data_IF_769834707924
#
_entry.id   IF_769834707924
#
_cell.length_a   1.000
_cell.length_b   1.000
_cell.length_c   1.000
_cell.angle_alpha   90.00
_cell.angle_beta   90.00
_cell.angle_gamma   90.00
#
_symmetry.space_group_name_H-M   'P 1'
#
loop_
_entity.id
_entity.type
_entity.pdbx_description
1 polymer ?
#
# COMPACT_ATOMS: atom_id res chain seq x y z
N UNK A 1 6.06 36.69 13.44
CA UNK A 1 6.79 35.74 12.38
C UNK A 1 6.51 36.30 11.14
N UNK A 2 7.10 36.40 9.95
CA UNK A 2 6.63 36.51 8.77
C UNK A 2 5.93 35.46 8.09
N UNK A 3 5.36 35.14 6.92
CA UNK A 3 4.17 33.76 6.44
C UNK A 3 5.85 33.49 5.98
N UNK A 4 6.75 33.36 5.31
CA UNK A 4 7.59 32.49 4.47
C UNK A 4 8.38 32.10 5.29
N UNK A 5 8.69 32.46 6.48
CA UNK A 5 9.68 32.21 7.89
C UNK A 5 8.83 30.78 8.66
N UNK A 6 7.01 31.48 8.41
CA UNK A 6 6.03 30.75 9.47
C UNK A 6 5.93 29.61 8.40
N UNK A 7 5.94 29.56 7.25
CA UNK A 7 6.18 28.39 5.81
C UNK A 7 7.02 27.15 5.99
N UNK A 8 8.04 28.08 6.22
CA UNK A 8 9.57 27.30 6.17
C UNK A 8 9.60 26.58 7.42
N UNK A 9 9.57 26.95 8.89
CA UNK A 9 9.13 26.25 9.55
C UNK A 9 7.85 25.09 9.64
N UNK A 10 6.79 25.16 9.35
CA UNK A 10 5.50 24.05 9.49
C UNK A 10 6.45 22.93 7.98
N UNK A 11 7.02 23.26 7.26
CA UNK A 11 7.92 22.02 6.81
C UNK A 11 8.37 21.27 6.80
N UNK A 12 9.74 21.96 7.71
CA UNK A 12 10.85 21.39 8.21
C UNK A 12 10.33 20.25 9.87
N UNK A 13 9.31 21.40 10.18
CA UNK A 13 8.22 20.56 11.71
C UNK A 13 7.91 18.87 11.15
N UNK A 14 6.96 18.95 10.05
CA UNK A 14 6.25 18.27 9.67
C UNK A 14 6.45 17.15 8.61
N UNK A 15 7.68 17.60 7.62
CA UNK A 15 8.03 16.31 6.94
C UNK A 15 9.45 15.92 7.27
N UNK A 16 9.82 15.10 6.49
CA UNK A 16 11.23 14.79 6.67
C UNK A 16 11.81 14.78 5.00
N UNK A 17 12.99 13.82 5.49
CA UNK A 17 13.95 13.74 4.30
C UNK A 17 13.41 13.27 2.65
N UNK A 18 12.13 12.41 2.88
CA UNK A 18 11.46 12.26 1.59
C UNK A 18 10.99 13.19 1.07
N UNK A 19 11.16 14.05 1.33
CA UNK A 19 10.32 15.63 1.01
C UNK A 19 11.54 16.32 0.54
N UNK A 20 11.00 17.27 -0.71
CA UNK A 20 11.80 18.64 -1.25
C UNK A 20 10.96 19.71 -1.27
N UNK A 21 11.62 20.53 -0.25
CA UNK A 21 10.45 21.95 -0.45
C UNK A 21 10.87 22.59 -2.09
N UNK A 22 9.67 23.57 -2.46
CA UNK A 22 10.08 24.25 -3.78
C UNK A 22 10.26 25.60 -2.59
N UNK A 23 10.98 26.40 -3.65
CA UNK A 23 10.92 28.03 -3.24
C UNK A 23 10.02 28.76 -2.63
N UNK A 24 9.92 29.06 -1.16
CA UNK A 24 9.05 29.52 -0.75
C UNK A 24 8.40 31.10 -1.39
N UNK A 25 7.30 31.26 -1.68
CA UNK A 25 6.19 32.47 -2.15
C UNK A 25 5.55 32.70 -1.65
N UNK A 26 5.40 33.86 -0.87
CA UNK A 26 3.55 34.72 -0.50
C UNK A 26 3.38 33.47 0.63
N UNK A 27 4.01 33.03 1.45
CA UNK A 27 4.03 32.11 2.72
C UNK A 27 3.49 30.69 1.74
N UNK A 28 3.91 30.18 0.89
CA UNK A 28 3.75 28.77 0.54
C UNK A 28 4.58 28.54 0.20
N UNK A 29 4.83 27.09 1.02
CA UNK A 29 6.06 26.47 0.18
C UNK A 29 5.18 24.46 -0.34
N UNK A 30 5.73 24.26 -1.39
CA UNK A 30 4.88 23.06 -2.13
C UNK A 30 6.21 21.56 -1.88
N UNK A 31 5.71 20.72 -0.94
CA UNK A 31 6.48 19.41 -0.56
C UNK A 31 6.23 18.64 -1.79
N UNK A 32 7.69 17.79 -2.50
CA UNK A 32 7.75 17.62 -3.24
C UNK A 32 8.61 16.35 -3.00
N UNK A 33 7.65 14.52 -3.12
CA UNK A 33 8.38 13.40 -3.30
C UNK A 33 10.33 13.54 -3.85
N UNK A 34 11.02 13.10 -2.66
CA UNK A 34 12.26 12.73 -3.27
C UNK A 34 12.70 11.83 -3.72
N UNK A 35 11.59 10.63 -4.31
CA UNK A 35 11.90 9.63 -4.65
C UNK A 35 10.20 9.26 -5.14
N UNK A 36 10.26 8.13 -5.71
CA UNK A 36 9.00 7.27 -6.39
C UNK A 36 8.97 6.54 -4.59
N UNK A 37 7.65 6.13 -4.07
CA UNK A 37 7.08 5.48 -3.50
C UNK A 37 5.78 5.81 -2.78
N UNK A 38 5.44 5.30 -1.51
CA UNK A 38 4.09 5.12 -0.81
C UNK A 38 4.08 6.62 -0.11
N UNK A 39 3.47 7.56 -0.43
CA UNK A 39 2.95 8.61 0.27
C UNK A 39 2.37 7.99 1.37
N UNK A 40 2.78 8.92 2.48
CA UNK A 40 1.72 8.51 3.78
C UNK A 40 1.55 9.64 4.43
N UNK A 41 0.46 9.87 4.78
CA UNK A 41 -0.20 11.06 5.56
C UNK A 41 -1.52 10.66 6.71
N UNK A 42 -0.95 11.54 7.61
CA UNK A 42 -1.41 11.34 9.08
C UNK A 42 -2.67 12.19 8.86
N UNK A 43 -3.63 11.66 9.16
CA UNK A 43 -4.67 12.32 8.35
C UNK A 43 -5.31 13.15 9.74
N UNK A 44 -5.25 12.49 10.76
CA UNK A 44 -5.67 13.40 12.66
C UNK A 44 -4.67 14.21 12.27
N UNK A 45 -3.73 14.51 12.40
CA UNK A 45 -2.45 15.38 12.23
C UNK A 45 -3.20 16.71 11.66
N UNK A 46 -3.00 16.03 10.30
CA UNK A 46 -3.22 17.27 9.05
C UNK A 46 -5.02 17.68 9.68
N UNK A 47 -5.60 17.15 10.07
CA UNK A 47 -7.05 18.14 10.24
C UNK A 47 -7.12 18.71 11.46
N UNK A 48 -6.18 18.20 12.55
CA UNK A 48 -5.90 19.30 13.84
C UNK A 48 -4.95 20.37 13.68
N UNK A 49 -4.04 20.23 12.79
CA UNK A 49 -3.25 21.51 12.49
C UNK A 49 -3.85 22.21 11.40
N UNK A 50 -4.86 22.12 10.70
CA UNK A 50 -5.67 23.08 9.83
C UNK A 50 -6.82 23.81 11.07
N UNK A 51 -6.87 23.15 11.56
CA UNK A 51 -7.97 24.11 12.68
C UNK A 51 -7.37 25.24 13.38
N UNK A 52 -5.73 25.24 13.44
CA UNK A 52 -4.94 26.47 13.97
C UNK A 52 -5.11 27.53 12.59
N UNK A 53 -6.04 29.14 13.76
CA UNK A 53 -6.71 30.00 12.45
C UNK A 53 -5.03 30.44 11.92
N UNK A 54 -5.01 30.35 10.45
CA UNK A 54 -3.83 31.04 9.77
C UNK A 54 -2.87 29.89 9.25
N UNK A 55 -3.08 29.07 9.28
CA UNK A 55 -2.19 28.02 8.74
C UNK A 55 -3.24 26.75 7.65
N UNK A 56 -3.06 26.56 6.55
CA UNK A 56 -3.08 25.83 5.59
C UNK A 56 -2.62 24.59 5.00
N UNK A 57 -2.44 23.63 5.06
CA UNK A 57 -1.82 22.35 4.80
C UNK A 57 -3.08 21.66 3.91
N UNK A 58 -2.76 21.43 2.49
CA UNK A 58 -3.37 20.44 1.79
C UNK A 58 -2.72 19.56 0.87
N UNK A 59 -2.82 18.29 1.05
CA UNK A 59 -2.69 17.11 1.01
C UNK A 59 -2.89 16.02 -0.38
N UNK A 60 -2.35 15.10 -0.83
CA UNK A 60 -2.90 13.84 -1.62
C UNK A 60 -3.75 13.29 -0.88
N UNK A 61 -4.45 12.05 -1.05
CA UNK A 61 -4.72 10.80 -0.45
C UNK A 61 -3.29 10.39 0.14
N UNK A 62 -3.53 10.07 1.45
CA UNK A 62 -2.40 8.56 1.78
C UNK A 62 -2.67 7.42 0.92
N UNK A 63 -1.78 6.98 1.52
CA UNK A 63 -1.33 5.53 0.73
C UNK A 63 -1.16 5.11 -0.93
N UNK A 64 -1.35 6.66 -1.28
CA UNK A 64 -1.33 6.05 -2.81
C UNK A 64 0.38 6.17 -3.09
N UNK A 65 0.69 5.22 -4.80
CA UNK A 65 2.15 5.74 -5.20
C UNK A 65 1.97 7.17 -5.64
N UNK A 66 3.63 7.88 -5.53
CA UNK A 66 3.77 9.29 -6.11
C UNK A 66 5.04 8.68 -6.87
N UNK A 67 5.41 9.48 -8.12
CA UNK A 67 6.90 9.69 -8.58
C UNK A 67 7.73 10.97 -7.59
N UNK A 68 8.63 10.29 -8.12
CA UNK A 68 9.90 11.23 -7.86
C UNK A 68 9.44 12.74 -8.34
N UNK A 69 9.91 13.77 -7.58
CA UNK A 69 9.54 15.17 -7.99
C UNK A 69 8.05 15.92 -7.69
N UNK A 70 6.91 15.02 -7.44
CA UNK A 70 5.71 14.93 -7.59
C UNK A 70 4.96 15.49 -6.70
N UNK A 71 4.27 16.45 -6.94
CA UNK A 71 3.96 17.91 -5.82
C UNK A 71 2.89 16.39 -4.87
N UNK A 72 3.34 16.20 -3.34
CA UNK A 72 2.51 15.86 -2.47
C UNK A 72 1.82 16.40 -1.29
N UNK A 73 1.95 17.72 -1.38
CA UNK A 73 1.37 18.59 -0.38
C UNK A 73 1.44 19.86 -0.52
N UNK A 74 1.00 21.39 -0.26
CA UNK A 74 1.48 22.50 0.04
C UNK A 74 0.90 22.68 1.49
N UNK A 75 1.70 23.44 1.88
CA UNK A 75 1.77 24.56 3.07
C UNK A 75 1.72 25.88 3.00
N UNK A 76 0.62 26.45 3.52
CA UNK A 76 0.77 28.19 3.40
C UNK A 76 0.26 28.54 4.47
N UNK A 77 0.99 29.48 5.10
CA UNK A 77 0.23 31.02 5.77
C UNK A 77 -0.47 31.89 5.46
N UNK A 78 -1.58 32.04 5.72
CA UNK A 78 -2.51 32.76 5.19
C UNK A 78 -2.22 34.55 5.38
N UNK A 79 -1.96 34.76 6.56
CA UNK A 79 -1.99 36.23 6.74
C UNK A 79 -0.30 36.18 6.58
N UNK A 80 -0.04 37.70 5.97
CA UNK A 80 1.34 38.24 6.16
C UNK A 80 2.29 37.89 7.15
N UNK A 81 1.90 38.00 8.62
CA UNK A 81 2.03 37.96 9.96
C UNK A 81 1.61 36.85 10.48
N UNK A 82 1.94 36.01 11.13
CA UNK A 82 1.53 34.75 12.05
C UNK A 82 2.16 34.88 13.84
N UNK A 83 1.30 34.91 14.61
CA UNK A 83 1.88 35.13 16.24
C UNK A 83 2.79 33.61 16.61
N UNK A 84 3.91 34.07 17.54
CA UNK A 84 4.65 32.60 17.64
C UNK A 84 3.57 31.43 18.66
N UNK A 85 2.72 31.84 19.65
CA UNK A 85 2.07 31.12 20.17
C UNK A 85 1.03 30.18 19.06
N UNK A 86 0.83 30.47 17.57
CA UNK A 86 -0.01 29.86 16.95
C UNK A 86 1.23 28.86 16.23
N UNK A 87 2.00 28.87 15.99
CA UNK A 87 3.41 28.12 15.60
C UNK A 87 3.84 26.87 16.47
N UNK A 88 3.58 27.63 17.69
CA UNK A 88 3.90 26.66 19.09
C UNK A 88 3.19 25.59 19.10
N UNK A 89 1.79 25.34 18.92
CA UNK A 89 0.22 24.88 18.58
C UNK A 89 0.83 23.95 18.02
N UNK A 90 1.50 24.42 16.61
CA UNK A 90 1.69 23.42 15.49
C UNK A 90 3.20 22.53 16.09
N UNK A 91 3.64 22.66 16.68
CA UNK A 91 4.69 21.67 17.05
C UNK A 91 4.17 20.49 17.92
N UNK A 92 2.93 20.50 18.55
CA UNK A 92 2.42 19.31 18.92
C UNK A 92 2.52 18.07 17.69
N UNK A 93 2.31 18.72 16.83
CA UNK A 93 2.21 17.32 15.30
C UNK A 93 3.69 16.80 15.13
N UNK A 94 4.50 17.15 15.43
CA UNK A 94 6.14 17.09 15.29
C UNK A 94 6.42 15.62 16.62
N UNK A 95 6.14 14.42 15.70
CA UNK A 95 6.59 13.81 16.88
C UNK A 95 7.53 12.66 15.78
N UNK A 96 8.06 11.27 16.11
CA UNK A 96 8.54 10.46 16.08
C UNK A 96 8.37 10.15 14.10
N UNK A 97 6.94 10.31 14.36
CA UNK A 97 6.46 9.82 12.65
C UNK A 97 6.44 11.04 12.24
N UNK A 98 6.54 11.76 10.83
CA UNK A 98 6.28 13.30 10.59
C UNK A 98 5.00 12.86 9.88
N UNK A 99 3.88 14.10 9.72
CA UNK A 99 2.81 14.60 9.36
C UNK A 99 2.96 13.81 7.84
N UNK A 100 3.95 14.10 6.78
CA UNK A 100 4.36 13.89 5.78
C UNK A 100 5.25 12.81 5.69
N UNK A 101 5.04 11.92 4.90
CA UNK A 101 6.37 11.15 4.50
C UNK A 101 6.33 10.34 2.74
N UNK A 102 6.90 10.14 2.43
CA UNK A 102 7.18 9.20 1.27
C UNK A 102 8.16 7.92 1.49
N UNK A 103 7.26 6.87 1.97
CA UNK A 103 8.23 5.39 1.94
C UNK A 103 8.53 5.13 0.69
N UNK A 104 10.13 4.81 0.47
CA UNK A 104 10.52 4.05 -1.23
C UNK A 104 10.15 2.43 -1.62
N UNK A 105 9.39 2.08 -2.38
CA UNK A 105 9.46 1.10 -2.58
C UNK A 105 10.98 0.13 -2.16
N UNK A 106 10.91 -1.42 -1.83
CA UNK A 106 11.30 -2.09 -1.45
C UNK A 106 11.80 -3.23 -2.50
N UNK A 107 13.11 -3.97 -2.74
CA UNK A 107 12.87 -5.00 -3.52
C UNK A 107 12.32 -6.29 -2.86
N UNK A 108 11.05 -6.65 -3.87
CA UNK A 108 10.31 -7.77 -3.68
C UNK A 108 10.69 -8.75 -4.62
N UNK A 109 10.75 -10.21 -4.29
CA UNK A 109 10.83 -11.35 -4.24
C UNK A 109 9.28 -12.10 -4.50
N UNK A 110 8.59 -12.36 -5.54
CA UNK A 110 7.58 -12.88 -5.72
C UNK A 110 7.57 -14.32 -6.26
N UNK A 111 6.36 -15.02 -5.55
CA UNK A 111 5.90 -16.51 -5.86
C UNK A 111 4.79 -16.35 -5.88
N UNK A 112 4.17 -17.32 -7.34
CA UNK A 112 2.78 -17.48 -8.01
C UNK A 112 2.50 -18.58 -7.75
N UNK A 113 1.04 -18.81 -6.92
CA UNK A 113 0.80 -20.22 -6.90
C UNK A 113 -0.66 -20.26 -7.45
N UNK A 114 -0.36 -21.13 -8.77
CA UNK A 114 -1.97 -20.47 -9.62
C UNK A 114 -2.50 -21.88 -9.34
N UNK A 115 -4.21 -22.11 -8.82
CA UNK A 115 -4.92 -23.28 -8.48
C UNK A 115 -5.50 -23.50 -9.42
N UNK A 116 -6.29 -24.69 -9.76
CA UNK A 116 -7.36 -25.07 -10.61
C UNK A 116 -7.06 -26.32 -11.59
N UNK A 117 -7.89 -27.34 -11.44
CA UNK A 117 -7.84 -28.16 -11.66
C UNK A 117 -7.43 -28.50 -13.44
N UNK A 118 -8.41 -27.89 -14.05
CA UNK A 118 -8.13 -27.32 -15.27
C UNK A 118 -6.95 -26.72 -16.07
N UNK A 119 -6.40 -25.64 -15.07
CA UNK A 119 -5.45 -25.27 -15.36
C UNK A 119 -4.37 -26.12 -15.52
N UNK A 120 -4.39 -27.09 -14.10
CA UNK A 120 -3.52 -27.98 -13.60
C UNK A 120 -2.90 -29.39 -14.76
N UNK A 121 -4.23 -29.35 -15.53
CA UNK A 121 -4.30 -30.52 -16.94
C UNK A 121 -4.41 -29.93 -18.19
N UNK A 122 -4.11 -28.62 -17.91
CA UNK A 122 -3.45 -28.08 -19.48
C UNK A 122 -5.08 -27.96 -20.81
N UNK A 123 -6.09 -28.26 -19.55
CA UNK A 123 -7.16 -27.62 -20.81
C UNK A 123 -7.85 -26.73 -20.71
N UNK A 124 -7.43 -25.87 -19.76
CA UNK A 124 -7.38 -24.11 -19.65
C UNK A 124 -6.10 -23.60 -19.56
N UNK A 125 -5.80 -22.31 -20.26
CA UNK A 125 -4.70 -21.39 -20.26
C UNK A 125 -4.59 -21.01 -19.13
N UNK A 126 -3.49 -20.23 -17.86
CA UNK A 126 -3.54 -19.78 -16.86
C UNK A 126 -3.85 -18.04 -17.39
N UNK A 127 -4.48 -17.86 -16.90
CA UNK A 127 -5.27 -16.00 -17.34
C UNK A 127 -4.73 -14.95 -16.40
N UNK A 128 -4.45 -15.68 -15.10
CA UNK A 128 -3.66 -14.78 -13.74
C UNK A 128 -2.30 -14.22 -14.45
N UNK A 129 -1.60 -15.26 -14.54
CA UNK A 129 -0.69 -14.69 -14.76
C UNK A 129 -0.23 -14.03 -15.95
N UNK A 130 -0.26 -13.56 -17.15
CA UNK A 130 -0.36 -12.68 -17.73
C UNK A 130 -0.43 -11.30 -17.05
N UNK A 131 -2.11 -11.19 -16.47
CA UNK A 131 -2.56 -9.77 -15.84
C UNK A 131 -1.23 -9.32 -14.60
N UNK A 132 -1.11 -10.13 -13.77
CA UNK A 132 0.25 -10.18 -12.80
C UNK A 132 1.46 -9.88 -13.04
N UNK A 133 2.11 -10.09 -14.06
CA UNK A 133 2.48 -9.75 -15.27
C UNK A 133 3.13 -8.15 -15.00
N UNK A 134 1.95 -8.12 -15.62
CA UNK A 134 2.08 -6.54 -16.42
C UNK A 134 1.78 -5.82 -14.82
N UNK A 135 0.97 -6.27 -13.88
CA UNK A 135 1.18 -5.53 -12.84
C UNK A 135 2.64 -4.96 -12.25
N UNK A 136 2.63 -6.21 -12.04
CA UNK A 136 4.22 -6.59 -10.81
C UNK A 136 5.71 -5.42 -12.08
N UNK A 137 5.28 -5.86 -13.65
CA UNK A 137 5.89 -5.14 -14.53
C UNK A 137 6.08 -3.44 -13.99
N UNK A 138 5.33 -2.70 -13.77
CA UNK A 138 4.88 -1.34 -13.44
C UNK A 138 6.16 -1.04 -12.37
N UNK A 139 6.43 -1.80 -11.14
CA UNK A 139 7.82 -1.84 -9.97
C UNK A 139 8.91 -2.67 -10.41
N UNK A 140 9.74 -1.58 -10.72
CA UNK A 140 11.23 -1.92 -11.29
C UNK A 140 11.87 -3.05 -10.10
N UNK A 141 11.45 -2.42 -9.11
CA UNK A 141 12.54 -3.63 -7.33
C UNK A 141 11.20 -5.07 -7.54
N UNK A 142 10.68 -5.36 -8.10
CA UNK A 142 9.51 -6.51 -8.11
C UNK A 142 10.07 -7.29 -9.23
N UNK A 143 10.34 -8.71 -8.84
CA UNK A 143 10.72 -9.93 -9.12
C UNK A 143 10.04 -11.08 -9.30
N UNK A 144 8.97 -11.26 -10.56
CA UNK A 144 8.32 -12.87 -10.12
C UNK A 144 9.61 -13.91 -10.20
N UNK A 145 9.79 -14.52 -9.33
CA UNK A 145 11.04 -15.62 -9.27
C UNK A 145 10.43 -16.74 -9.62
N UNK A 146 9.15 -17.34 -9.71
CA UNK A 146 8.90 -18.88 -9.16
C UNK A 146 7.22 -18.65 -10.12
N UNK A 147 6.70 -18.96 -10.99
CA UNK A 147 5.46 -19.65 -10.52
C UNK A 147 5.08 -20.76 -10.59
N UNK A 148 4.44 -21.57 -9.54
CA UNK A 148 3.73 -22.89 -9.53
C UNK A 148 2.26 -23.85 -9.74
N UNK A 149 2.09 -24.22 -11.11
CA UNK A 149 0.81 -24.53 -11.29
C UNK A 149 0.62 -25.92 -10.51
N UNK A 150 -0.59 -25.76 -9.59
CA UNK A 150 -0.87 -26.88 -8.95
C UNK A 150 -2.50 -27.46 -8.47
N UNK A 151 -2.90 -28.30 -8.78
CA UNK A 151 -4.21 -29.24 -8.69
C UNK A 151 -5.13 -28.54 -7.25
N UNK A 152 -6.28 -28.57 -7.27
CA UNK A 152 -7.09 -28.04 -6.31
C UNK A 152 -7.25 -28.67 -4.74
N UNK A 153 -6.46 -29.49 -4.65
CA UNK A 153 -5.65 -30.20 -3.57
C UNK A 153 -5.48 -29.13 -2.32
N UNK A 154 -6.04 -29.24 -0.99
CA UNK A 154 -5.47 -28.28 -0.03
C UNK A 154 -3.97 -28.68 0.32
N UNK A 155 -3.71 -29.80 0.06
CA UNK A 155 -2.26 -30.48 0.69
C UNK A 155 -1.11 -29.98 -0.18
N UNK A 156 -1.51 -29.96 -1.60
CA UNK A 156 -0.76 -29.72 -2.66
C UNK A 156 -0.37 -28.34 -2.57
N UNK A 157 -1.14 -27.51 -2.36
CA UNK A 157 -1.25 -25.83 -2.22
C UNK A 157 -0.47 -25.49 -1.14
N UNK A 158 -1.04 -26.26 -0.09
CA UNK A 158 -0.06 -25.56 0.96
C UNK A 158 1.29 -26.13 1.06
N UNK A 159 1.91 -27.07 0.41
CA UNK A 159 3.55 -27.74 0.14
C UNK A 159 3.84 -26.44 -1.12
N UNK A 160 3.10 -26.02 -1.90
CA UNK A 160 3.75 -25.44 -2.64
C UNK A 160 3.92 -23.92 -2.04
N UNK A 161 2.83 -23.40 -1.45
CA UNK A 161 3.35 -22.03 -0.38
C UNK A 161 4.19 -22.25 0.42
N UNK A 162 4.44 -23.34 1.44
CA UNK A 162 5.58 -23.38 2.28
C UNK A 162 6.85 -23.51 1.48
N UNK A 163 7.17 -24.41 0.16
CA UNK A 163 8.09 -24.19 -0.66
C UNK A 163 8.64 -23.13 -0.95
N UNK A 164 7.76 -21.80 -0.99
CA UNK A 164 7.97 -21.00 -1.41
C UNK A 164 8.49 -19.90 -0.40
N UNK A 165 7.76 -19.97 0.64
CA UNK A 165 8.10 -19.18 1.93
C UNK A 165 9.91 -19.72 2.71
N UNK A 166 9.75 -21.17 2.23
CA UNK A 166 11.09 -21.53 2.84
C UNK A 166 12.28 -20.77 1.87
N UNK A 167 12.11 -20.72 0.52
CA UNK A 167 13.05 -19.73 -0.27
C UNK A 167 13.30 -18.54 0.17
N UNK A 168 12.52 -18.08 0.73
CA UNK A 168 12.29 -16.77 1.45
C UNK A 168 11.75 -15.27 0.57
N UNK A 169 11.08 -16.28 -0.28
CA UNK A 169 9.67 -15.28 -1.08
C UNK A 169 9.26 -14.15 0.00
N UNK A 170 9.40 -13.24 -0.65
CA UNK A 170 8.73 -11.59 0.30
C UNK A 170 7.21 -12.03 0.08
N UNK A 171 6.93 -12.26 -1.24
CA UNK A 171 5.44 -12.36 -1.40
C UNK A 171 4.83 -13.16 -2.23
N UNK A 172 3.91 -14.12 -1.83
CA UNK A 172 3.40 -15.51 -2.46
C UNK A 172 1.76 -14.80 -2.72
N UNK A 173 1.60 -15.05 -4.14
CA UNK A 173 0.25 -14.72 -4.50
C UNK A 173 -0.52 -15.93 -5.08
N UNK A 174 -1.67 -16.13 -4.39
CA UNK A 174 -2.23 -17.53 -4.54
C UNK A 174 -3.74 -17.10 -5.29
N UNK A 175 -3.92 -18.14 -6.57
CA UNK A 175 -4.82 -17.11 -7.56
C UNK A 175 -5.64 -18.77 -8.23
N UNK A 176 -6.86 -18.93 -8.48
CA UNK A 176 -7.81 -19.79 -8.29
C UNK A 176 -8.58 -20.51 -6.59
N UNK A 177 -9.55 -20.95 -6.81
CA UNK A 177 -10.09 -21.58 -5.68
C UNK A 177 -10.23 -20.13 -4.44
N UNK A 178 -10.81 -19.31 -4.87
CA UNK A 178 -10.45 -18.23 -3.66
C UNK A 178 -12.37 -17.90 -4.21
N UNK A 179 -13.18 -17.97 -4.10
CA UNK A 179 -14.87 -17.77 -3.82
C UNK A 179 -15.49 -18.76 -2.64
N UNK A 180 -16.35 -18.65 -2.48
CA UNK A 180 -17.13 -19.25 -1.39
C UNK A 180 -17.79 -20.73 -1.31
N UNK A 181 -17.17 -21.18 -2.61
CA UNK A 181 -17.85 -22.81 -3.01
C UNK A 181 -17.20 -23.76 -2.16
N UNK A 182 -18.07 -24.78 -1.73
CA UNK A 182 -17.40 -25.83 -1.19
C UNK A 182 -15.89 -26.66 -1.87
N UNK A 183 -15.78 -25.67 -2.86
CA UNK A 183 -14.52 -26.73 -3.78
C UNK A 183 -13.15 -25.59 -3.59
N UNK A 184 -13.81 -24.48 -3.12
CA UNK A 184 -12.22 -23.49 -3.44
C UNK A 184 -11.56 -23.37 -1.54
N UNK A 185 -10.84 -24.28 -2.05
CA UNK A 185 -10.17 -24.95 -1.12
C UNK A 185 -8.47 -24.23 -0.93
N UNK A 186 -8.14 -22.62 -1.97
CA UNK A 186 -7.17 -21.93 -1.12
C UNK A 186 -6.97 -21.03 -0.15
N UNK A 187 -7.97 -20.79 0.49
CA UNK A 187 -8.14 -19.72 2.12
C UNK A 187 -7.73 -21.29 2.80
N UNK A 188 -8.28 -22.48 2.79
CA UNK A 188 -7.89 -23.31 3.71
C UNK A 188 -6.36 -23.63 3.75
N UNK A 189 -5.89 -23.64 2.73
CA UNK A 189 -4.42 -24.09 2.31
C UNK A 189 -3.51 -23.25 2.76
N UNK A 190 -3.89 -21.86 3.06
CA UNK A 190 -2.99 -20.79 2.96
C UNK A 190 -3.07 -21.24 4.71
N UNK A 191 -4.06 -21.31 5.51
CA UNK A 191 -4.41 -21.16 6.91
C UNK A 191 -3.40 -22.60 7.15
N UNK A 192 -3.14 -23.66 6.83
CA UNK A 192 -2.58 -24.76 7.15
C UNK A 192 -0.94 -24.62 6.74
N UNK A 193 -0.72 -23.68 6.08
CA UNK A 193 0.80 -22.96 6.36
C UNK A 193 1.50 -22.36 8.03
N UNK A 194 -0.06 -22.72 8.36
CA UNK A 194 0.59 -21.45 9.94
C UNK A 194 0.40 -19.98 9.89
N UNK A 195 0.05 -19.34 8.25
CA UNK A 195 0.49 -18.14 8.26
C UNK A 195 -0.77 -17.36 9.06
N UNK A 196 -0.89 -16.17 9.50
CA UNK A 196 -2.13 -14.96 10.13
C UNK A 196 -2.84 -14.57 9.20
N UNK A 197 -4.26 -15.07 9.18
CA UNK A 197 -4.83 -14.32 7.93
C UNK A 197 -5.48 -13.03 9.15
N UNK A 198 -4.88 -12.19 8.17
CA UNK A 198 -5.75 -10.46 8.50
C UNK A 198 -6.78 -10.56 8.55
N UNK A 199 -7.39 -10.58 6.99
CA UNK A 199 -8.81 -11.24 6.53
C UNK A 199 -8.77 -11.81 5.01
N UNK A 200 -10.18 -12.74 5.38
CA UNK A 200 -10.51 -12.89 3.81
C UNK A 200 -11.88 -12.43 3.47
N UNK A 201 -12.39 -11.69 2.96
CA UNK A 201 -13.01 -10.66 2.13
C UNK A 201 -12.53 -9.37 2.57
N UNK A 202 -13.23 -8.57 1.68
CA UNK A 202 -13.05 -6.82 2.19
C UNK A 202 -14.00 -6.64 1.46
N UNK A 203 -14.48 -4.80 2.10
CA UNK A 203 -15.79 -4.08 1.95
C UNK A 203 -15.60 -3.12 0.72
N UNK A 204 -14.38 -3.95 -0.39
CA UNK A 204 -13.96 -3.10 -1.58
C UNK A 204 -14.54 -3.82 -3.09
N UNK A 205 -15.53 -3.42 -3.65
CA UNK A 205 -15.17 -3.85 -5.05
C UNK A 205 -15.07 -3.21 -6.10
N UNK A 206 -14.51 -3.98 -6.99
CA UNK A 206 -14.43 -5.28 -7.22
C UNK A 206 -13.56 -6.01 -6.45
N UNK A 207 -13.54 -7.38 -6.61
CA UNK A 207 -12.09 -8.08 -5.82
C UNK A 207 -12.76 -8.20 -3.93
N UNK A 208 -13.96 -8.30 -3.70
CA UNK A 208 -14.46 -8.69 -2.48
C UNK A 208 -13.69 -10.07 -1.38
N UNK A 209 -13.36 -10.67 -2.19
CA UNK A 209 -12.74 -11.94 -2.00
C UNK A 209 -11.01 -12.23 -1.80
N UNK A 210 -11.01 -11.05 -1.88
CA UNK A 210 -9.49 -11.05 -1.51
C UNK A 210 -9.13 -11.68 -0.03
N UNK A 211 -8.05 -11.89 -0.04
CA UNK A 211 -7.23 -12.42 1.18
C UNK A 211 -5.90 -12.04 1.65
N UNK A 212 -5.56 -11.41 2.55
CA UNK A 212 -4.15 -11.31 3.28
C UNK A 212 -3.83 -12.10 4.41
N UNK A 213 -2.39 -12.38 4.34
CA UNK A 213 -2.07 -12.94 5.19
C UNK A 213 -0.79 -13.15 5.58
N UNK A 214 0.18 -12.92 6.51
CA UNK A 214 1.38 -12.79 7.17
C UNK A 214 1.59 -13.97 7.83
N UNK A 215 3.41 -14.68 7.26
CA UNK A 215 3.65 -15.53 8.02
C UNK A 215 5.10 -14.98 8.31
N UNK A 216 5.35 -14.23 9.47
CA UNK A 216 6.63 -13.72 9.95
C UNK A 216 6.40 -12.49 8.93
N UNK A 217 7.38 -12.05 8.73
CA UNK A 217 7.78 -10.75 7.31
C UNK A 217 7.16 -11.45 6.17
N UNK A 218 6.73 -12.29 5.87
CA UNK A 218 6.50 -12.67 4.55
C UNK A 218 4.93 -12.28 4.41
N UNK A 219 4.12 -12.09 3.53
CA UNK A 219 3.06 -11.63 2.71
C UNK A 219 2.51 -12.70 1.75
N UNK A 220 1.22 -13.05 2.37
CA UNK A 220 0.64 -14.52 1.69
C UNK A 220 -1.12 -13.47 1.19
N UNK A 221 -1.17 -13.50 -0.07
CA UNK A 221 -2.32 -12.91 -0.73
C UNK A 221 -3.13 -14.07 -1.31
N UNK A 222 -4.41 -13.80 -1.62
CA UNK A 222 -5.60 -14.60 -2.48
C UNK A 222 -5.88 -13.51 -3.04
N UNK A 223 -6.02 -13.87 -4.72
CA UNK A 223 -6.82 -13.06 -5.55
C UNK A 223 -7.62 -13.62 -5.86
N UNK A 224 -9.57 -13.01 -6.04
CA UNK A 224 -10.28 -13.32 -6.39
C UNK A 224 -10.32 -13.27 -7.81
N UNK A 225 -11.00 -13.71 -8.68
CA UNK A 225 -11.48 -13.90 -10.15
C UNK A 225 -11.88 -12.54 -10.84
N UNK A 226 -12.15 -11.48 -10.30
CA UNK A 226 -12.36 -10.14 -10.47
C UNK A 226 -10.77 -9.08 -10.82
N UNK A 227 -9.88 -9.46 -10.38
CA UNK A 227 -8.72 -8.99 -10.78
C UNK A 227 -8.45 -9.18 -12.40
N UNK A 228 -9.33 -10.26 -12.91
CA UNK A 228 -8.45 -10.78 -14.52
C UNK A 228 -10.18 -9.34 -15.00
N UNK A 229 -10.73 -9.54 -14.71
CA UNK A 229 -11.88 -8.49 -15.71
C UNK A 229 -11.78 -7.02 -15.16
N UNK A 230 -11.04 -6.52 -14.13
CA UNK A 230 -11.02 -5.21 -13.59
C UNK A 230 -9.58 -4.35 -13.71
N UNK A 231 -9.27 -3.32 -14.46
CA UNK A 231 -8.49 -2.40 -14.07
C UNK A 231 -7.85 -2.22 -13.17
N UNK A 232 -8.82 -1.84 -11.86
CA UNK A 232 -8.84 -1.55 -10.49
C UNK A 232 -9.69 -2.35 -9.47
N UNK A 233 -8.63 -2.95 -8.83
CA UNK A 233 -9.21 -4.13 -7.79
C UNK A 233 -9.07 -3.88 -6.34
N UNK A 234 -9.47 -4.44 -4.92
CA UNK A 234 -8.55 -3.94 -3.56
C UNK A 234 -7.03 -4.51 -3.69
N UNK A 235 -6.82 -5.15 -5.07
CA UNK A 235 -5.25 -5.54 -4.89
C UNK A 235 -4.78 -3.97 -5.64
N UNK A 236 -5.31 -3.79 -6.54
CA UNK A 236 -4.16 -2.34 -6.89
C UNK A 236 -3.91 -1.15 -6.15
N UNK A 237 -5.40 -1.05 -5.20
CA UNK A 237 -5.23 -0.34 -4.09
C UNK A 237 -4.46 -0.60 -2.76
N UNK A 238 -3.80 -1.60 -2.64
CA UNK A 238 -2.99 -2.64 -1.89
C UNK A 238 -1.58 -2.78 -1.92
N UNK A 239 -1.72 -2.78 -3.71
CA UNK A 239 -0.14 -3.09 -4.06
C UNK A 239 0.97 -2.34 -3.97
N UNK A 240 0.31 -1.06 -3.92
CA UNK A 240 1.50 0.52 -3.14
C UNK A 240 2.47 -0.17 -2.13
N UNK A 241 1.33 -0.26 -0.87
CA UNK A 241 1.45 -0.69 0.29
C UNK A 241 2.64 -2.10 0.48
N UNK A 242 2.07 -2.96 -0.18
CA UNK A 242 2.61 -4.19 -0.05
C UNK A 242 3.99 -3.91 -0.72
N UNK A 243 4.32 -3.43 -1.74
CA UNK A 243 5.93 -2.68 -2.49
C UNK A 243 6.52 -1.87 -1.50
N UNK A 244 5.86 -1.59 -0.77
CA UNK A 244 6.81 -0.66 0.57
C UNK A 244 7.11 -1.72 1.83
N UNK A 245 6.43 -2.98 1.56
CA UNK A 245 6.74 -3.82 2.80
C UNK A 245 5.87 -3.23 4.18
N UNK A 246 4.72 -2.64 4.22
CA UNK A 246 3.91 -2.09 5.39
C UNK A 246 3.74 -3.34 5.33
N UNK A 247 3.22 -3.21 6.99
CA UNK A 247 2.36 -4.17 7.64
C UNK A 247 0.65 -3.82 7.46
N UNK A 248 -0.01 -4.22 7.11
CA UNK A 248 -1.36 -3.67 6.83
C UNK A 248 -2.30 -4.31 7.58
N UNK A 249 -3.20 -3.57 8.76
CA UNK A 249 -4.40 -4.00 9.18
C UNK A 249 -5.61 -4.38 8.76
N UNK A 250 -6.54 -5.02 9.69
CA UNK A 250 -7.92 -5.18 9.00
C UNK A 250 -8.44 -3.84 8.64
N UNK A 251 -7.98 -2.95 9.94
CA UNK A 251 -9.23 -1.73 9.74
C UNK A 251 -8.82 -1.13 8.36
N UNK A 252 -7.58 -0.61 8.20
CA UNK A 252 -7.39 -0.07 7.25
C UNK A 252 -7.35 -0.19 5.76
N UNK A 253 -7.67 -1.80 5.90
CA UNK A 253 -8.64 -2.51 4.72
C UNK A 253 -10.21 -2.04 4.78
N UNK A 254 -10.85 -2.40 6.38
CA UNK A 254 -12.16 -2.09 6.07
C UNK A 254 -12.10 0.10 5.72
N UNK A 255 -11.16 0.78 6.16
CA UNK A 255 -11.07 2.27 5.56
C UNK A 255 -11.47 2.41 4.08
N UNK A 256 -10.55 1.40 3.17
CA UNK A 256 -11.05 1.63 1.88
C UNK A 256 -12.29 1.16 1.67
N UNK A 257 -13.50 1.02 2.43
CA UNK A 257 -15.05 0.83 2.12
C UNK A 257 -15.20 2.61 1.82
N UNK A 258 -14.68 3.55 2.08
CA UNK A 258 -14.90 4.99 2.06
C UNK A 258 -13.94 5.93 1.02
N UNK A 259 -14.46 5.56 -0.15
CA UNK A 259 -13.98 6.91 -1.27
C UNK A 259 -13.06 5.56 -2.09
#
# INVERSE_FOLDING_TARGET
IHEEEAATFLYNLLTDDSCQPSEVHEGKIVAKASTRGLLKVNREKLIALNEIEGLALSTKVTNIEVQKDEKVAAFRVIPLTISKSQLEKARQFSTSEPLISVKPFKKIRVGIVTTGSEVYTGLVEDAFYPVLKAKFSAYPLVTIVKQEIVDDQPQKITVAIKKMLAQGLDLIVCTGGMSVDPDDLTPLAIKQTGAEIVTHGTPVLPGSMFLLAYKGEQTIIGLPGGVLFSEKTVFDLLLPRLMAKEVIKKSEIIDLSYG
#
